data_IF_807390483291
#
_entry.id   IF_807390483291
#
_cell.length_a   1.000
_cell.length_b   1.000
_cell.length_c   1.000
_cell.angle_alpha   90.00
_cell.angle_beta   90.00
_cell.angle_gamma   90.00
#
_symmetry.space_group_name_H-M   'P 1'
#
loop_
_entity.id
_entity.type
_entity.pdbx_description
1 polymer ?
#
# COMPACT_ATOMS: atom_id res chain seq x y z
N UNK A 1 -8.09 -20.48 15.55
CA UNK A 1 -7.30 -19.13 15.17
C UNK A 1 -5.74 -19.81 14.66
N UNK A 2 -5.43 -18.70 13.33
CA UNK A 2 -3.75 -19.20 12.97
C UNK A 2 -3.55 -18.56 13.71
N UNK A 3 -1.77 -18.59 14.47
CA UNK A 3 -1.24 -18.30 14.88
C UNK A 3 -0.83 -16.78 14.97
N UNK A 4 -0.58 -16.09 15.64
CA UNK A 4 -0.67 -14.60 15.34
C UNK A 4 1.13 -14.55 15.43
N UNK A 5 2.25 -14.26 13.89
CA UNK A 5 3.38 -14.41 14.47
C UNK A 5 4.20 -12.94 14.67
N UNK A 6 4.96 -12.78 15.94
CA UNK A 6 5.57 -11.64 16.38
C UNK A 6 7.04 -11.15 16.08
N UNK A 7 7.14 -9.64 15.31
CA UNK A 7 8.39 -9.77 15.19
C UNK A 7 9.19 -9.03 15.88
N UNK A 8 10.78 -8.83 16.13
CA UNK A 8 11.49 -7.68 16.87
C UNK A 8 11.47 -5.92 16.25
N UNK A 9 11.43 -6.66 14.24
CA UNK A 9 12.10 -5.52 13.63
C UNK A 9 11.44 -5.87 12.10
N UNK A 10 11.86 -4.79 11.31
CA UNK A 10 11.59 -4.95 9.43
C UNK A 10 12.70 -5.82 8.68
N UNK A 11 13.77 -6.16 9.25
CA UNK A 11 14.72 -6.95 8.89
C UNK A 11 14.64 -8.27 9.18
N UNK A 12 14.36 -8.83 10.17
CA UNK A 12 13.71 -10.19 10.92
C UNK A 12 12.55 -10.25 10.00
N UNK A 13 11.43 -9.54 9.59
CA UNK A 13 10.15 -9.67 9.36
C UNK A 13 10.60 -9.92 8.08
N UNK A 14 11.26 -8.93 7.36
CA UNK A 14 11.75 -9.38 5.65
C UNK A 14 12.55 -10.43 5.66
N UNK A 15 12.56 -10.76 6.38
CA UNK A 15 14.34 -12.37 6.46
C UNK A 15 12.61 -13.45 6.23
N UNK A 16 11.90 -13.73 7.29
CA UNK A 16 11.04 -14.74 7.48
C UNK A 16 9.86 -13.87 6.01
N UNK A 17 9.64 -13.16 5.45
CA UNK A 17 8.58 -13.12 4.22
C UNK A 17 10.13 -13.78 3.23
N UNK A 18 11.19 -13.88 3.21
CA UNK A 18 11.89 -14.37 2.15
C UNK A 18 11.87 -15.37 2.09
N UNK A 19 11.69 -16.25 3.03
CA UNK A 19 11.76 -17.35 3.43
C UNK A 19 9.88 -18.45 3.18
N UNK A 20 9.23 -17.67 3.25
CA UNK A 20 8.04 -17.95 2.92
C UNK A 20 7.56 -18.13 1.63
N UNK A 21 8.11 -17.01 1.30
CA UNK A 21 7.99 -16.84 -0.33
C UNK A 21 9.08 -18.08 -1.62
N UNK A 22 9.90 -18.99 -0.55
CA UNK A 22 10.06 -19.80 -0.92
C UNK A 22 9.03 -20.93 -1.60
N UNK A 23 8.32 -21.49 -0.30
CA UNK A 23 7.19 -22.08 -0.08
C UNK A 23 6.15 -21.90 -1.08
N UNK A 24 5.56 -20.44 -1.50
CA UNK A 24 5.02 -19.85 -1.84
C UNK A 24 5.12 -18.46 -3.21
N UNK A 25 4.47 -18.62 -4.20
CA UNK A 25 4.47 -17.99 -5.53
C UNK A 25 4.18 -16.28 -4.99
N UNK A 26 3.24 -16.27 -4.19
CA UNK A 26 2.58 -14.79 -3.80
C UNK A 26 2.43 -14.57 -2.55
N UNK A 27 2.70 -13.36 -1.66
CA UNK A 27 2.56 -13.00 -0.34
C UNK A 27 1.64 -11.55 -0.74
N UNK A 28 0.43 -11.58 -0.10
CA UNK A 28 -0.44 -10.39 -0.14
C UNK A 28 -0.43 -9.67 1.33
N UNK A 29 -0.18 -8.31 1.65
CA UNK A 29 0.01 -7.97 3.12
C UNK A 29 -0.82 -6.85 2.92
N UNK A 30 -2.01 -6.93 3.82
CA UNK A 30 -2.53 -5.49 3.85
C UNK A 30 -1.98 -4.95 5.17
N UNK A 31 -1.55 -3.60 5.33
CA UNK A 31 -1.23 -2.77 6.21
C UNK A 31 -1.51 -1.33 6.08
N UNK A 32 -2.21 -1.27 7.44
CA UNK A 32 -2.77 0.49 7.34
C UNK A 32 -1.18 1.48 7.37
N UNK A 33 -1.41 2.74 7.13
CA UNK A 33 -0.74 3.34 6.87
C UNK A 33 0.43 4.11 8.12
N UNK A 34 1.59 4.31 7.60
CA UNK A 34 2.49 4.25 9.58
C UNK A 34 3.16 2.63 9.83
N UNK A 35 2.63 2.21 9.50
CA UNK A 35 2.50 0.46 9.62
C UNK A 35 4.55 0.48 8.68
N UNK A 36 4.79 1.29 7.87
CA UNK A 36 6.59 1.14 7.53
C UNK A 36 6.55 -0.06 6.35
N UNK A 37 5.29 0.05 5.67
CA UNK A 37 5.48 -0.91 4.12
C UNK A 37 6.66 -0.85 2.91
N UNK A 38 6.48 0.51 2.77
CA UNK A 38 7.66 1.44 1.88
C UNK A 38 9.26 0.83 2.48
N UNK A 39 9.11 1.15 3.99
CA UNK A 39 10.00 0.36 4.63
C UNK A 39 10.95 -1.37 4.80
N UNK A 40 9.49 -1.80 4.54
CA UNK A 40 9.94 -3.20 4.63
C UNK A 40 10.06 -3.66 3.34
N UNK A 41 9.84 -2.88 2.15
CA UNK A 41 9.49 -3.34 0.92
C UNK A 41 11.69 -2.94 0.36
N UNK A 42 12.14 -1.69 1.32
CA UNK A 42 13.65 -1.84 1.12
C UNK A 42 14.32 -2.56 2.30
N UNK A 43 13.77 -3.44 3.10
CA UNK A 43 14.11 -4.05 3.64
C UNK A 43 14.60 -5.54 3.16
N UNK A 44 13.25 -6.15 2.32
CA UNK A 44 13.10 -7.22 1.31
C UNK A 44 14.51 -7.23 0.75
N UNK A 45 14.05 -6.41 -0.35
CA UNK A 45 15.36 -5.43 -1.00
C UNK A 45 16.59 -6.03 -0.70
N UNK A 46 17.18 -5.35 0.12
CA UNK A 46 18.39 -5.42 1.12
C UNK A 46 18.66 -6.80 1.26
N UNK A 47 18.08 -7.48 2.13
CA UNK A 47 18.05 -8.93 2.72
C UNK A 47 18.51 -10.11 0.91
N UNK A 48 18.06 -9.39 -0.57
CA UNK A 48 18.38 -9.94 -1.34
C UNK A 48 19.66 -9.17 -1.78
N UNK A 49 20.27 -8.72 -0.83
CA UNK A 49 21.63 -8.12 -1.57
C UNK A 49 22.70 -8.93 -1.77
N UNK A 50 23.71 -9.67 -2.59
CA UNK A 50 25.08 -9.98 -2.14
C UNK A 50 25.84 -9.20 -2.92
N UNK A 51 27.09 -9.46 -2.00
CA UNK A 51 28.51 -8.78 -2.71
C UNK A 51 29.47 -10.29 -3.51
N UNK A 52 29.73 -9.43 -4.77
CA UNK A 52 30.51 -11.00 -5.15
C UNK A 52 31.73 -9.91 -5.63
N UNK A 53 32.66 -10.92 -5.67
CA UNK A 53 33.95 -10.52 -6.04
C UNK A 53 34.13 -11.35 -7.41
N UNK A 54 34.68 -10.58 -8.70
CA UNK A 54 34.78 -11.26 -9.59
C UNK A 54 36.18 -10.89 -10.50
N UNK A 55 36.93 -11.81 -10.73
CA UNK A 55 38.13 -11.12 -11.38
C UNK A 55 38.14 -10.38 -12.39
N UNK A 56 38.67 -9.49 -12.69
CA UNK A 56 38.54 -8.18 -14.41
C UNK A 56 39.72 -8.22 -14.35
N UNK A 57 39.99 -8.86 -15.67
CA UNK A 57 40.69 -8.77 -16.54
C UNK A 57 40.73 -7.94 -17.56
N UNK A 58 42.37 -6.76 -17.26
CA UNK A 58 42.22 -5.49 -18.29
C UNK A 58 42.85 -5.91 -19.70
N UNK A 59 43.09 -6.36 -20.26
CA UNK A 59 44.11 -6.33 -21.56
C UNK A 59 45.15 -5.30 -21.23
N UNK A 60 46.25 -5.90 -21.42
CA UNK A 60 47.78 -5.22 -20.89
C UNK A 60 48.41 -5.26 -19.76
N UNK A 61 49.07 -5.82 -19.33
CA UNK A 61 49.99 -5.70 -18.22
C UNK A 61 49.90 -4.86 -17.41
N UNK A 62 48.55 -5.22 -15.97
CA UNK A 62 48.58 -5.22 -15.07
C UNK A 62 48.78 -6.46 -14.12
N UNK A 63 50.19 -6.74 -13.21
CA UNK A 63 50.74 -7.82 -12.90
C UNK A 63 50.02 -8.40 -11.64
N UNK A 64 48.89 -7.60 -11.48
CA UNK A 64 48.10 -8.10 -10.05
C UNK A 64 46.61 -8.58 -10.64
N UNK A 65 46.18 -9.49 -10.23
CA UNK A 65 44.76 -10.08 -10.37
C UNK A 65 43.87 -9.02 -9.64
N UNK A 66 42.82 -7.96 -10.50
CA UNK A 66 42.08 -6.55 -10.12
C UNK A 66 40.73 -7.43 -10.10
N UNK A 67 40.27 -6.98 -8.88
CA UNK A 67 38.93 -8.28 -8.58
C UNK A 67 38.35 -6.76 -8.51
N UNK A 68 36.70 -6.69 -9.17
CA UNK A 68 35.62 -5.91 -8.94
C UNK A 68 34.78 -6.73 -7.72
N UNK A 69 34.56 -5.79 -6.81
CA UNK A 69 33.71 -5.93 -6.08
C UNK A 69 32.08 -5.42 -6.63
N UNK A 70 31.36 -6.31 -6.87
CA UNK A 70 30.25 -5.77 -6.98
C UNK A 70 28.75 -6.33 -6.41
N UNK A 71 27.89 -5.12 -6.26
CA UNK A 71 26.64 -5.90 -4.97
C UNK A 71 25.41 -5.91 -5.99
N UNK A 72 25.35 -7.40 -6.23
CA UNK A 72 24.05 -8.06 -7.11
C UNK A 72 23.03 -7.70 -6.07
N UNK A 73 21.53 -7.34 -6.28
CA UNK A 73 20.59 -7.62 -5.55
C UNK A 73 19.94 -8.46 -6.94
N UNK A 74 18.57 -9.16 -6.05
CA UNK A 74 17.72 -10.37 -6.88
C UNK A 74 16.24 -9.49 -6.91
N UNK A 75 15.87 -8.22 -6.24
CA UNK A 75 14.69 -7.88 -6.13
C UNK A 75 13.70 -6.52 -7.21
N UNK A 76 13.19 -6.73 -7.38
CA UNK A 76 12.52 -5.87 -8.36
C UNK A 76 11.43 -5.13 -7.83
N UNK A 77 10.87 -3.45 -7.42
CA UNK A 77 10.24 -3.16 -6.75
C UNK A 77 9.66 -2.03 -6.92
N UNK A 78 8.16 -1.81 -6.86
CA UNK A 78 7.63 -0.62 -6.89
C UNK A 78 7.21 -0.22 -5.44
N UNK A 79 7.47 1.01 -5.43
CA UNK A 79 7.04 2.00 -4.19
C UNK A 79 7.66 3.27 -4.28
N UNK A 80 7.08 3.96 -2.90
CA UNK A 80 7.79 5.53 -3.02
C UNK A 80 9.22 5.46 -3.97
N UNK A 81 10.39 5.05 -3.60
CA UNK A 81 11.20 5.12 -4.18
C UNK A 81 11.46 4.63 -5.74
N UNK A 82 10.43 4.43 -6.69
CA UNK A 82 10.47 3.78 -8.11
C UNK A 82 9.80 5.12 -8.76
N UNK A 83 8.96 5.72 -7.91
CA UNK A 83 8.18 6.43 -7.85
C UNK A 83 9.16 8.10 -8.39
N UNK A 84 10.27 8.37 -7.03
CA UNK A 84 10.95 9.46 -7.22
C UNK A 84 11.78 9.17 -8.46
N UNK A 85 12.23 8.00 -9.30
CA UNK A 85 12.72 8.02 -10.41
C UNK A 85 12.46 8.79 -11.46
N UNK A 86 11.32 9.59 -11.12
CA UNK A 86 10.58 10.33 -12.24
C UNK A 86 10.70 11.50 -11.78
N UNK A 87 10.79 12.82 -11.84
CA UNK A 87 10.84 14.30 -11.66
C UNK A 87 10.43 15.03 -12.40
N UNK A 88 9.59 15.77 -12.54
CA UNK A 88 9.09 17.45 -13.66
C UNK A 88 10.30 17.63 -13.66
N UNK A 89 10.50 18.40 -15.04
CA UNK A 89 11.30 19.61 -15.48
C UNK A 89 10.21 20.52 -15.45
N UNK A 90 9.62 21.52 -15.27
CA UNK A 90 7.83 21.88 -15.26
C UNK A 90 8.25 23.65 -15.95
N UNK A 91 9.33 24.21 -15.43
CA UNK A 91 9.76 25.57 -15.65
C UNK A 91 10.95 25.98 -16.36
N UNK A 92 10.73 25.56 -17.56
CA UNK A 92 11.40 25.68 -18.79
C UNK A 92 11.03 27.45 -19.30
N UNK A 93 12.02 28.30 -19.67
CA UNK A 93 11.68 28.62 -20.88
C UNK A 93 10.50 28.57 -21.95
N UNK A 94 9.60 29.61 -21.37
CA UNK A 94 8.56 29.80 -22.58
C UNK A 94 6.92 28.88 -22.69
N UNK A 95 7.30 27.95 -21.42
CA UNK A 95 6.46 26.58 -20.94
C UNK A 95 5.96 25.58 -22.11
N UNK A 96 6.95 25.69 -23.13
CA UNK A 96 6.49 25.27 -23.82
C UNK A 96 7.06 23.41 -24.27
N UNK A 97 8.06 23.19 -22.96
CA UNK A 97 8.88 22.08 -23.13
C UNK A 97 8.77 21.35 -21.74
N UNK A 98 7.85 20.72 -21.27
CA UNK A 98 7.24 20.06 -20.52
C UNK A 98 7.67 18.75 -20.27
N UNK A 99 8.59 18.25 -19.10
CA UNK A 99 9.25 16.97 -19.68
C UNK A 99 9.18 16.47 -18.48
N UNK A 100 9.02 14.86 -18.43
CA UNK A 100 9.39 14.32 -16.85
C UNK A 100 10.69 13.38 -17.61
N UNK A 101 12.16 13.60 -16.21
CA UNK A 101 12.85 12.94 -16.59
C UNK A 101 12.99 12.13 -15.81
N UNK A 102 14.06 10.51 -16.18
CA UNK A 102 14.11 9.88 -15.95
C UNK A 102 15.99 9.76 -15.25
N UNK A 103 16.04 8.81 -14.11
CA UNK A 103 16.94 9.36 -13.11
C UNK A 103 18.07 7.91 -13.90
N UNK A 104 18.91 8.35 -14.99
CA UNK A 104 20.04 8.05 -15.91
C UNK A 104 20.55 7.19 -14.78
N UNK A 105 21.07 7.07 -13.87
CA UNK A 105 21.81 6.26 -13.08
C UNK A 105 21.36 4.91 -12.70
N UNK A 106 20.21 4.88 -12.11
CA UNK A 106 19.22 3.99 -11.73
C UNK A 106 19.29 2.58 -13.09
N UNK A 107 19.44 1.79 -12.21
CA UNK A 107 19.50 -0.06 -12.52
C UNK A 107 18.43 -0.07 -13.17
N UNK A 108 17.44 0.30 -12.38
CA UNK A 108 16.15 0.27 -13.77
C UNK A 108 15.89 0.47 -14.31
N UNK A 109 16.63 1.60 -15.36
CA UNK A 109 16.63 1.97 -16.49
C UNK A 109 17.69 1.06 -17.90
N UNK A 110 18.30 0.33 -17.05
CA UNK A 110 19.90 -0.08 -18.04
C UNK A 110 19.07 -1.36 -18.76
N UNK A 111 19.40 -0.97 -20.09
CA UNK A 111 19.21 -2.05 -21.17
C UNK A 111 17.34 -1.59 -21.57
N UNK A 112 16.88 -0.36 -21.55
CA UNK A 112 15.39 -0.69 -21.52
C UNK A 112 15.16 -0.13 -22.90
N UNK A 113 16.38 0.96 -23.32
CA UNK A 113 15.87 1.55 -24.95
C UNK A 113 16.15 0.34 -25.67
N UNK A 114 16.90 -0.34 -25.67
CA UNK A 114 16.93 -1.47 -27.01
C UNK A 114 15.93 -2.45 -26.82
N UNK A 115 14.80 -2.30 -25.62
CA UNK A 115 13.62 -3.12 -25.57
C UNK A 115 12.02 -2.55 -26.27
N UNK A 116 12.09 -1.69 -26.53
CA UNK A 116 11.12 -0.98 -27.36
C UNK A 116 9.65 -0.85 -26.41
N UNK A 117 10.25 0.21 -25.16
CA UNK A 117 9.36 0.13 -24.09
C UNK A 117 8.16 1.00 -24.34
N UNK A 118 8.14 2.17 -25.49
CA UNK A 118 7.47 2.90 -25.66
C UNK A 118 6.08 1.65 -26.24
N UNK A 119 6.28 0.86 -26.89
CA UNK A 119 5.34 -0.42 -27.55
C UNK A 119 4.76 -0.97 -26.84
N UNK A 120 5.26 -1.41 -25.25
CA UNK A 120 4.95 -2.59 -24.61
C UNK A 120 4.20 -1.37 -23.54
N UNK A 121 4.50 -0.53 -22.88
CA UNK A 121 3.85 0.57 -22.07
C UNK A 121 2.43 1.06 -22.62
N UNK A 122 2.53 1.38 -23.96
CA UNK A 122 1.24 1.95 -24.62
C UNK A 122 -0.19 1.17 -24.16
N UNK A 123 -0.06 0.09 -24.76
CA UNK A 123 -1.11 -0.85 -24.45
C UNK A 123 -1.81 -1.07 -23.16
N UNK A 124 -0.71 -1.00 -22.07
CA UNK A 124 -1.10 -0.72 -20.76
C UNK A 124 -1.58 0.19 -20.26
N UNK A 125 -1.51 1.73 -20.74
CA UNK A 125 -1.34 3.39 -20.45
C UNK A 125 -2.86 3.43 -21.06
N UNK A 126 -3.32 2.86 -22.41
CA UNK A 126 -4.16 3.71 -23.04
C UNK A 126 -5.75 2.57 -22.54
N UNK A 127 -5.55 2.07 -21.35
CA UNK A 127 -6.94 1.32 -20.81
C UNK A 127 -7.38 2.22 -19.54
N UNK A 128 -6.41 3.56 -18.77
CA UNK A 128 -6.18 4.28 -17.91
C UNK A 128 -6.74 5.93 -18.51
N UNK A 129 -5.76 5.87 -19.44
CA UNK A 129 -5.81 7.46 -20.21
C UNK A 129 -6.04 7.87 -21.25
N UNK A 130 -6.45 8.99 -21.81
CA UNK A 130 -6.41 9.33 -23.20
C UNK A 130 -5.19 10.58 -23.82
N UNK A 131 -4.31 10.42 -22.72
CA UNK A 131 -3.01 10.53 -23.66
C UNK A 131 -1.64 9.60 -24.12
N UNK A 132 -1.34 10.26 -24.87
CA UNK A 132 -0.28 9.55 -25.36
C UNK A 132 1.17 9.76 -24.80
N UNK A 133 2.52 8.89 -24.87
CA UNK A 133 3.89 9.63 -24.84
C UNK A 133 4.95 9.41 -25.89
N UNK A 134 6.14 10.15 -25.77
CA UNK A 134 6.98 9.39 -26.18
C UNK A 134 8.75 9.65 -25.24
N UNK A 135 9.53 8.51 -25.54
CA UNK A 135 10.75 7.89 -24.47
C UNK A 135 11.57 8.85 -25.96
N UNK A 136 11.97 9.90 -24.79
CA UNK A 136 14.00 10.24 -25.59
C UNK A 136 14.74 10.01 -24.68
N UNK A 137 15.43 8.67 -25.52
CA UNK A 137 16.65 7.71 -25.13
C UNK A 137 18.00 8.83 -24.65
N UNK A 138 17.88 10.33 -26.00
CA UNK A 138 18.98 10.66 -26.02
C UNK A 138 19.14 11.57 -24.41
N UNK A 139 18.06 12.43 -24.29
CA UNK A 139 17.48 13.34 -23.08
C UNK A 139 17.31 12.89 -22.09
N UNK A 140 17.29 11.46 -21.79
CA UNK A 140 16.31 10.33 -20.68
C UNK A 140 14.88 11.21 -20.19
N UNK A 141 14.36 11.32 -21.26
CA UNK A 141 13.00 12.23 -20.85
C UNK A 141 11.54 11.79 -21.35
N UNK A 142 10.54 12.00 -21.15
CA UNK A 142 9.89 11.38 -21.79
C UNK A 142 8.57 12.16 -21.77
N UNK A 143 8.52 12.65 -22.95
CA UNK A 143 6.87 14.00 -23.52
C UNK A 143 5.44 13.18 -23.68
N UNK A 144 4.75 14.06 -22.80
CA UNK A 144 3.02 13.28 -23.22
C UNK A 144 2.91 14.33 -24.25
N UNK A 145 1.25 14.04 -24.89
CA UNK A 145 0.72 13.96 -25.89
C UNK A 145 -0.26 13.89 -26.14
N UNK A 146 -1.69 14.95 -26.11
CA UNK A 146 -3.01 14.17 -26.43
C UNK A 146 -3.70 14.69 -28.01
N UNK A 147 -4.37 13.98 -28.59
CA UNK A 147 -5.32 14.33 -29.41
C UNK A 147 -6.67 15.11 -28.70
N UNK A 148 -6.54 16.45 -29.28
CA UNK A 148 -7.91 17.18 -29.43
C UNK A 148 -8.10 17.61 -30.73
N UNK A 149 -9.59 17.62 -31.12
CA UNK A 149 -10.08 17.76 -32.23
C UNK A 149 -9.08 17.14 -33.41
N UNK A 150 -8.95 16.15 -33.90
CA UNK A 150 -7.57 15.81 -35.00
C UNK A 150 -6.26 16.14 -35.11
N UNK A 151 -5.79 17.20 -34.04
CA UNK A 151 -4.57 17.89 -34.07
C UNK A 151 -3.69 17.46 -32.42
N UNK A 152 -2.83 16.94 -32.58
CA UNK A 152 -1.67 16.20 -31.51
C UNK A 152 -1.12 17.71 -31.20
N UNK A 153 -1.55 17.95 -29.48
CA UNK A 153 -0.87 18.73 -28.99
C UNK A 153 0.14 18.35 -27.91
N UNK A 154 1.38 18.34 -28.28
CA UNK A 154 2.58 18.01 -27.57
C UNK A 154 2.51 18.67 -26.38
N UNK A 155 3.97 18.55 -25.81
CA UNK A 155 4.76 18.57 -24.24
C UNK A 155 3.30 19.18 -23.34
N UNK A 156 2.26 18.01 -23.08
CA UNK A 156 1.26 18.75 -22.09
C UNK A 156 1.65 18.22 -20.85
N UNK A 157 1.59 18.46 -19.76
CA UNK A 157 1.07 18.58 -18.38
C UNK A 157 0.39 17.72 -17.84
N UNK A 158 0.70 16.22 -17.50
CA UNK A 158 -0.22 15.28 -17.10
C UNK A 158 -0.68 15.76 -15.60
N UNK A 159 -1.72 15.39 -15.08
CA UNK A 159 -2.42 15.29 -13.78
C UNK A 159 -1.22 14.26 -12.80
N UNK A 160 -1.11 14.52 -11.78
CA UNK A 160 -0.41 13.81 -10.08
C UNK A 160 -0.66 12.39 -10.96
N UNK A 161 -2.15 11.84 -10.65
CA UNK A 161 -2.89 10.41 -10.88
C UNK A 161 -2.31 9.94 -12.46
N UNK A 162 -2.69 11.06 -13.71
CA UNK A 162 -2.19 10.20 -14.49
C UNK A 162 -0.30 9.96 -14.46
N UNK A 163 0.40 10.43 -14.06
CA UNK A 163 1.80 10.20 -13.79
C UNK A 163 2.17 9.47 -12.77
N UNK A 164 1.45 9.11 -11.56
CA UNK A 164 0.92 7.71 -11.38
C UNK A 164 0.83 6.87 -12.12
N UNK A 165 -0.52 6.61 -12.62
CA UNK A 165 -0.77 5.66 -13.63
C UNK A 165 0.47 5.29 -15.19
N UNK A 166 0.98 6.56 -15.23
CA UNK A 166 1.82 5.87 -16.58
C UNK A 166 3.06 5.29 -15.49
N UNK A 167 3.77 5.66 -14.37
CA UNK A 167 4.85 5.15 -13.62
C UNK A 167 4.45 3.70 -13.61
N UNK A 168 3.23 3.16 -13.00
CA UNK A 168 2.54 1.54 -12.88
C UNK A 168 3.06 1.12 -13.91
N UNK A 169 2.24 1.76 -15.37
CA UNK A 169 2.58 1.15 -16.40
C UNK A 169 3.58 0.51 -16.84
N UNK A 170 4.67 1.80 -16.92
CA UNK A 170 5.99 1.30 -16.95
C UNK A 170 6.67 0.60 -16.33
N UNK A 171 5.98 0.33 -14.96
CA UNK A 171 6.74 -0.74 -13.91
C UNK A 171 6.28 -2.62 -14.61
N UNK A 172 4.99 -2.55 -14.68
CA UNK A 172 4.27 -3.45 -15.29
C UNK A 172 4.83 -3.99 -16.46
N UNK A 173 5.52 -3.41 -17.40
CA UNK A 173 6.58 -3.63 -18.76
C UNK A 173 7.06 -4.26 -18.37
N UNK A 174 8.49 -3.63 -17.34
CA UNK A 174 9.30 -3.89 -16.83
C UNK A 174 8.94 -5.34 -16.10
N UNK A 175 8.15 -5.71 -15.30
CA UNK A 175 7.55 -6.67 -14.91
C UNK A 175 7.13 -7.96 -15.92
N UNK A 176 6.98 -7.55 -17.23
CA UNK A 176 6.18 -8.72 -18.29
C UNK A 176 8.02 -8.89 -18.96
N UNK A 177 9.02 -7.84 -18.84
CA UNK A 177 10.04 -8.57 -19.40
C UNK A 177 10.50 -9.25 -18.56
N UNK A 178 10.48 -9.27 -17.83
CA UNK A 178 11.47 -10.22 -16.27
C UNK A 178 10.50 -11.78 -16.77
N UNK A 179 9.27 -11.42 -16.87
CA UNK A 179 8.59 -13.13 -17.04
C UNK A 179 8.84 -13.39 -18.34
N UNK A 180 9.00 -13.10 -19.21
CA UNK A 180 9.11 -13.03 -20.78
C UNK A 180 10.51 -13.47 -20.93
N UNK A 181 11.82 -13.42 -19.64
CA UNK A 181 13.10 -14.21 -19.52
C UNK A 181 13.79 -13.14 -20.18
N UNK A 182 13.88 -12.14 -20.44
CA UNK A 182 14.82 -10.97 -21.01
C UNK A 182 15.99 -11.02 -20.16
N UNK A 183 17.09 -10.92 -21.21
CA UNK A 183 18.20 -10.55 -20.34
C UNK A 183 18.70 -9.82 -19.17
N UNK A 184 18.22 -8.52 -19.73
CA UNK A 184 18.53 -7.42 -18.62
C UNK A 184 17.95 -7.48 -17.31
N UNK A 185 16.65 -8.77 -17.38
CA UNK A 185 16.24 -8.92 -16.16
C UNK A 185 16.54 -10.10 -15.51
N UNK A 186 16.76 -11.27 -16.38
CA UNK A 186 17.08 -12.47 -15.88
C UNK A 186 17.35 -12.81 -14.48
N UNK A 187 18.11 -11.69 -13.81
CA UNK A 187 18.44 -11.32 -12.04
C UNK A 187 17.34 -11.28 -11.41
N UNK A 188 16.27 -10.72 -11.77
CA UNK A 188 15.25 -10.66 -10.87
C UNK A 188 14.54 -12.08 -10.97
N UNK A 189 14.28 -12.10 -9.30
CA UNK A 189 13.97 -13.35 -8.25
C UNK A 189 12.55 -12.81 -7.86
N UNK A 190 12.35 -11.55 -7.68
CA UNK A 190 11.63 -11.51 -6.59
C UNK A 190 10.60 -10.08 -7.20
N UNK A 191 9.69 -9.55 -7.00
CA UNK A 191 8.68 -8.61 -7.52
C UNK A 191 8.17 -8.41 -5.53
N UNK A 192 8.37 -7.09 -5.82
CA UNK A 192 8.05 -6.43 -4.41
C UNK A 192 6.96 -5.04 -5.07
N UNK A 193 5.85 -4.66 -4.76
CA UNK A 193 4.71 -4.19 -5.44
C UNK A 193 4.27 -3.66 -3.72
N UNK A 194 4.78 -2.03 -2.93
CA UNK A 194 4.04 -1.48 -2.15
C UNK A 194 2.83 -0.52 -2.78
N UNK A 195 1.96 -0.53 -2.45
CA UNK A 195 1.08 0.33 -2.26
C UNK A 195 0.45 1.21 -4.58
N UNK A 196 0.58 0.67 -5.16
CA UNK A 196 0.38 0.76 -6.33
C UNK A 196 -0.93 1.57 -6.83
N UNK A 197 -1.43 1.84 -6.03
CA UNK A 197 -3.02 2.69 -6.15
C UNK A 197 -2.92 4.01 -5.32
N UNK A 198 -2.06 4.31 -4.45
CA UNK A 198 -2.06 5.17 -3.16
C UNK A 198 -2.86 6.40 -3.53
N UNK A 199 -2.60 6.83 -4.48
CA UNK A 199 -3.62 7.97 -5.26
C UNK A 199 -4.70 8.17 -6.28
N UNK A 200 -5.30 6.90 -6.63
CA UNK A 200 -6.00 6.59 -7.68
C UNK A 200 -7.45 6.49 -7.06
N UNK A 201 -8.64 6.53 -8.09
CA UNK A 201 -10.15 6.40 -7.65
C UNK A 201 -10.03 4.98 -7.10
N UNK A 202 -11.47 4.74 -6.88
CA UNK A 202 -11.56 2.95 -6.61
C UNK A 202 -11.88 2.36 -7.94
N UNK A 203 -11.98 3.03 -9.42
CA UNK A 203 -12.15 2.39 -10.49
C UNK A 203 -11.24 1.95 -10.92
N UNK A 204 -9.92 2.41 -10.93
CA UNK A 204 -8.96 2.21 -11.35
C UNK A 204 -7.98 1.39 -10.04
N UNK A 205 -8.41 1.55 -9.00
CA UNK A 205 -7.97 0.35 -7.92
C UNK A 205 -8.63 -1.18 -8.74
N UNK A 206 -9.47 -0.99 -9.25
CA UNK A 206 -10.62 -2.54 -9.66
C UNK A 206 -9.31 -2.74 -10.73
N UNK A 207 -9.59 -1.98 -11.83
CA UNK A 207 -8.31 -2.26 -12.83
C UNK A 207 -7.25 -2.20 -12.75
N UNK A 208 -6.63 -1.78 -12.13
CA UNK A 208 -5.01 -2.14 -11.94
C UNK A 208 -5.12 -3.68 -11.15
N UNK A 209 -5.87 -4.26 -9.99
CA UNK A 209 -6.07 -5.05 -9.41
C UNK A 209 -6.43 -6.24 -10.54
N UNK A 210 -7.24 -6.10 -11.44
CA UNK A 210 -7.85 -7.17 -11.81
C UNK A 210 -6.96 -7.66 -13.42
N UNK A 211 -6.27 -6.31 -13.78
CA UNK A 211 -4.69 -6.41 -14.94
C UNK A 211 -3.20 -7.23 -13.81
N UNK A 212 -3.10 -6.54 -12.75
CA UNK A 212 -1.87 -7.66 -11.99
C UNK A 212 -2.20 -8.60 -11.55
N UNK A 213 -3.36 -9.15 -11.28
CA UNK A 213 -3.71 -10.18 -11.13
C UNK A 213 -3.87 -11.11 -12.22
N UNK A 214 -4.28 -10.87 -12.98
CA UNK A 214 -4.07 -11.66 -14.84
C UNK A 214 -2.71 -11.34 -15.31
N UNK A 215 -1.54 -10.70 -14.79
CA UNK A 215 -0.05 -10.92 -15.54
C UNK A 215 0.16 -11.89 -14.63
N UNK A 216 0.24 -11.84 -13.05
CA UNK A 216 0.49 -12.92 -12.24
C UNK A 216 0.09 -14.39 -12.35
N UNK A 217 -1.08 -14.57 -12.82
CA UNK A 217 -2.09 -16.08 -13.40
C UNK A 217 -1.39 -16.46 -14.45
N UNK A 218 -0.67 -16.15 -15.32
CA UNK A 218 0.20 -16.26 -16.44
C UNK A 218 1.23 -18.01 -16.24
N UNK A 219 0.34 -19.09 -16.61
CA UNK A 219 1.10 -20.00 -17.03
C UNK A 219 2.41 -19.92 -16.64
N UNK A 220 3.54 -21.02 -16.27
CA UNK A 220 4.90 -20.92 -16.06
C UNK A 220 5.60 -19.04 -15.42
N UNK A 221 4.46 -18.81 -14.80
CA UNK A 221 5.30 -17.49 -13.60
C UNK A 221 6.61 -17.59 -13.13
N UNK A 222 8.00 -17.32 -13.40
CA UNK A 222 8.90 -18.16 -12.57
C UNK A 222 9.06 -17.14 -11.30
N UNK A 223 8.78 -16.20 -11.46
CA UNK A 223 8.57 -14.47 -9.99
C UNK A 223 7.91 -14.88 -8.80
N UNK A 224 8.46 -14.40 -7.89
CA UNK A 224 8.01 -14.48 -6.41
C UNK A 224 7.61 -13.35 -6.32
N UNK A 225 6.19 -13.32 -5.69
CA UNK A 225 6.15 -11.55 -5.38
C UNK A 225 5.09 -11.50 -4.28
N UNK A 226 5.57 -10.23 -3.77
CA UNK A 226 4.91 -9.86 -2.36
C UNK A 226 4.45 -8.79 -3.25
N UNK A 227 3.36 -8.29 -2.88
CA UNK A 227 2.24 -7.34 -2.56
C UNK A 227 1.47 -6.88 -1.35
N UNK A 228 2.33 -5.31 -0.84
CA UNK A 228 1.59 -5.08 -0.02
C UNK A 228 0.69 -3.68 0.23
N UNK A 229 -0.93 -3.47 0.48
CA UNK A 229 -2.00 -2.82 0.30
C UNK A 229 -2.12 -1.90 1.71
N UNK A 230 -2.33 -0.40 1.71
CA UNK A 230 -3.28 0.08 3.04
C UNK A 230 -5.13 0.13 2.06
N UNK A 231 -5.04 0.05 1.02
CA UNK A 231 -6.36 -0.06 0.30
C UNK A 231 -7.62 -1.09 0.19
N UNK A 232 -8.55 -1.27 1.25
CA UNK A 232 -8.81 -2.20 1.15
C UNK A 232 -9.98 -3.09 0.25
N UNK A 233 -10.37 -2.17 -1.11
CA UNK A 233 -10.61 -2.62 -2.43
C UNK A 233 -9.70 -3.79 -3.25
N UNK A 234 -8.70 -2.80 -3.15
CA UNK A 234 -7.61 -3.75 -4.08
C UNK A 234 -7.21 -4.65 -3.69
N UNK A 235 -6.85 -4.50 -2.14
CA UNK A 235 -6.88 -6.09 -1.08
C UNK A 235 -7.27 -6.93 -1.78
N UNK A 236 -8.76 -6.49 -1.49
CA UNK A 236 -9.99 -7.50 -2.08
C UNK A 236 -9.59 -8.03 -3.02
N UNK A 237 -9.94 -7.10 -4.18
CA UNK A 237 -9.71 -7.66 -5.67
C UNK A 237 -8.57 -9.07 -5.74
N UNK A 238 -7.70 -8.52 -5.22
CA UNK A 238 -6.01 -9.24 -6.13
C UNK A 238 -6.17 -10.46 -4.72
N UNK A 239 -6.84 -10.46 -3.31
CA UNK A 239 -7.62 -11.55 -2.67
C UNK A 239 -8.63 -12.95 -3.50
N UNK A 240 -9.11 -11.94 -4.03
CA UNK A 240 -10.10 -12.71 -4.86
C UNK A 240 -9.88 -13.46 -6.13
N UNK A 241 -9.25 -12.50 -7.28
CA UNK A 241 -8.67 -12.61 -8.22
C UNK A 241 -7.14 -13.82 -8.06
N UNK A 242 -6.63 -13.79 -7.20
CA UNK A 242 -5.35 -14.85 -7.05
C UNK A 242 -6.04 -16.13 -6.32
N UNK A 243 -7.25 -16.31 -6.22
CA UNK A 243 -7.53 -17.35 -5.76
C UNK A 243 -7.01 -17.57 -4.36
N UNK A 244 -7.47 -16.55 -3.39
CA UNK A 244 -6.19 -17.26 -2.11
C UNK A 244 -6.76 -18.46 -1.28
N UNK A 245 -7.58 -18.58 -1.54
CA UNK A 245 -8.79 -19.28 -0.44
C UNK A 245 -8.16 -20.80 -0.76
N UNK A 246 -8.55 -21.34 -2.32
CA UNK A 246 -8.11 -22.28 -3.03
C UNK A 246 -6.34 -22.60 -3.36
N UNK A 247 -5.69 -21.44 -3.83
CA UNK A 247 -4.20 -21.51 -3.85
C UNK A 247 -3.51 -22.17 -3.37
N UNK A 248 -2.93 -23.26 -2.95
CA UNK A 248 -1.52 -23.37 -1.83
C UNK A 248 -0.78 -22.34 -2.31
N UNK A 249 -0.38 -21.70 -3.23
CA UNK A 249 0.76 -21.09 -3.53
C UNK A 249 0.37 -19.60 -3.45
N UNK A 250 -0.54 -18.91 -2.67
CA UNK A 250 -0.53 -17.78 -2.49
C UNK A 250 -1.20 -17.76 -1.32
N UNK A 251 -0.87 -16.81 -0.60
CA UNK A 251 -1.13 -16.52 0.83
C UNK A 251 -1.53 -14.71 1.25
N UNK A 252 -2.47 -14.86 2.37
CA UNK A 252 -2.95 -13.39 2.48
C UNK A 252 -2.28 -13.38 4.37
N UNK A 253 -2.04 -12.05 4.42
CA UNK A 253 -1.47 -11.76 6.16
C UNK A 253 -2.27 -9.89 5.99
N UNK A 254 -2.48 -10.17 7.43
CA UNK A 254 -2.43 -8.58 7.61
C UNK A 254 -1.09 -8.20 8.39
N UNK A 255 -0.50 -7.27 8.54
CA UNK A 255 0.42 -7.13 9.03
C UNK A 255 -0.25 -5.40 10.28
N UNK A 256 0.46 -5.44 11.50
CA UNK A 256 0.64 -4.51 12.44
C UNK A 256 1.87 -4.11 12.73
N UNK A 257 2.29 -2.62 13.49
CA UNK A 257 3.21 -2.12 14.28
C UNK A 257 2.44 -1.86 15.63
N UNK A 258 3.07 -2.58 16.58
CA UNK A 258 2.85 -1.97 18.08
C UNK A 258 3.13 -1.10 18.42
N UNK A 259 2.63 -0.03 18.85
CA UNK A 259 3.21 1.75 19.44
C UNK A 259 4.17 1.31 20.64
N UNK A 260 3.95 0.18 21.56
CA UNK A 260 4.35 0.32 22.82
C UNK A 260 6.13 -0.15 22.54
N UNK A 261 6.33 -0.85 21.60
CA UNK A 261 7.61 -1.52 21.66
C UNK A 261 7.96 -1.37 20.20
N UNK A 262 7.31 -1.15 19.19
CA UNK A 262 7.58 -1.36 17.78
C UNK A 262 7.27 -2.09 16.72
N UNK A 263 7.05 -3.79 17.73
CA UNK A 263 7.61 -4.55 17.04
C UNK A 263 6.37 -5.19 15.85
N UNK A 264 6.59 -6.37 14.84
CA UNK A 264 5.58 -6.19 13.88
C UNK A 264 4.99 -7.52 14.33
N UNK A 265 3.16 -7.78 14.01
CA UNK A 265 2.58 -8.81 13.86
C UNK A 265 2.06 -9.14 12.73
N UNK A 266 2.47 -10.58 12.21
CA UNK A 266 1.71 -10.90 10.83
C UNK A 266 0.51 -12.11 11.53
N UNK A 267 -0.73 -11.81 10.93
CA UNK A 267 -1.77 -12.68 10.92
C UNK A 267 -2.15 -13.10 9.68
N UNK A 268 -2.14 -14.46 9.29
CA UNK A 268 -3.01 -15.02 8.39
C UNK A 268 -4.44 -14.49 8.05
N UNK A 269 -4.73 -13.98 6.81
CA UNK A 269 -6.32 -13.79 6.96
C UNK A 269 -6.72 -14.23 5.49
N UNK A 270 -8.16 -14.18 5.38
CA UNK A 270 -9.16 -15.68 4.43
C UNK A 270 -9.85 -14.88 3.37
N UNK A 271 -10.21 -13.95 3.33
CA UNK A 271 -10.78 -13.14 1.86
C UNK A 271 -11.72 -12.43 2.87
N UNK A 272 -11.37 -11.24 3.76
CA UNK A 272 -12.61 -10.94 4.48
C UNK A 272 -11.17 -9.45 5.40
N UNK A 273 -11.34 -8.60 4.46
CA UNK A 273 -10.76 -7.43 4.73
C UNK A 273 -11.79 -6.23 5.23
N UNK A 274 -13.25 -6.84 5.58
CA UNK A 274 -14.33 -6.71 6.27
C UNK A 274 -12.98 -7.18 7.90
N UNK A 275 -12.31 -6.23 8.24
CA UNK A 275 -13.06 -4.66 8.26
C UNK A 275 -12.10 -3.77 9.04
N UNK A 276 -12.00 -2.60 8.39
CA UNK A 276 -11.57 -1.56 8.68
C UNK A 276 -12.18 -0.87 10.00
N UNK A 277 -13.58 -1.12 9.61
CA UNK A 277 -14.48 -0.62 10.58
C UNK A 277 -14.36 -1.58 12.29
N UNK A 278 -13.69 -2.94 11.76
CA UNK A 278 -14.06 -3.47 12.93
C UNK A 278 -12.25 -3.53 13.80
N UNK A 279 -11.51 -3.75 13.15
CA UNK A 279 -9.96 -2.76 13.14
C UNK A 279 -10.01 -1.90 13.97
N UNK A 280 -10.58 -0.73 13.25
CA UNK A 280 -11.09 0.43 14.17
C UNK A 280 -11.68 0.39 15.30
N UNK A 281 -13.07 -0.77 15.63
CA UNK A 281 -13.45 -0.65 16.39
C UNK A 281 -12.88 -1.55 17.83
N UNK A 282 -11.78 -2.60 17.20
CA UNK A 282 -11.10 -3.01 18.42
C UNK A 282 -9.96 -2.60 18.66
N UNK A 283 -9.68 -1.37 18.03
CA UNK A 283 -8.92 -0.45 18.60
C UNK A 283 -9.45 0.79 19.26
N UNK A 284 -10.38 1.39 19.20
CA UNK A 284 -10.97 2.14 19.88
C UNK A 284 -11.54 1.54 21.05
N UNK A 285 -12.16 -0.37 21.14
CA UNK A 285 -12.43 -0.75 22.25
C UNK A 285 -11.09 -1.10 22.87
N UNK A 286 -10.28 -1.55 22.83
CA UNK A 286 -8.68 -1.35 23.31
C UNK A 286 -8.37 -0.07 23.84
N UNK A 287 -7.94 1.12 23.54
CA UNK A 287 -8.01 2.47 24.09
C UNK A 287 -9.07 2.61 25.04
N UNK A 288 -10.41 2.44 25.35
CA UNK A 288 -11.51 2.25 26.21
C UNK A 288 -11.12 1.46 27.13
N UNK A 289 -10.71 0.08 27.18
CA UNK A 289 -10.49 -0.57 28.31
C UNK A 289 -9.20 0.09 29.02
N UNK A 290 -8.16 0.42 28.81
CA UNK A 290 -6.83 0.59 28.80
C UNK A 290 -6.82 2.50 29.19
N UNK A 291 -7.68 3.21 28.65
CA UNK A 291 -8.50 4.20 29.78
C UNK A 291 -7.18 5.35 28.60
N UNK A 292 -6.45 5.24 27.74
CA UNK A 292 -5.53 5.98 26.79
C UNK A 292 -6.33 6.14 25.65
N UNK A 293 -7.47 7.29 26.35
CA UNK A 293 -8.12 8.08 25.05
C UNK A 293 -7.71 9.64 24.50
N UNK A 294 -7.29 9.19 23.15
CA UNK A 294 -6.89 10.84 22.43
C UNK A 294 -8.02 11.17 21.49
N UNK A 295 -7.72 13.13 21.60
CA UNK A 295 -9.09 13.53 20.34
C UNK A 295 -8.88 12.41 18.89
N UNK A 296 -8.02 11.68 18.80
CA UNK A 296 -7.90 11.46 17.38
C UNK A 296 -8.78 10.01 17.03
N UNK A 297 -9.18 9.61 18.29
CA UNK A 297 -10.35 8.20 18.11
C UNK A 297 -11.39 9.37 18.46
N UNK A 298 -11.96 10.12 18.27
CA UNK A 298 -13.21 10.59 17.70
C UNK A 298 -13.59 10.86 16.37
N UNK A 299 -12.36 11.17 15.53
CA UNK A 299 -12.57 10.77 14.10
C UNK A 299 -12.62 9.09 13.78
N UNK A 300 -11.85 8.26 14.34
CA UNK A 300 -12.04 6.58 13.97
C UNK A 300 -13.40 5.99 14.29
N UNK A 301 -14.18 6.53 15.52
CA UNK A 301 -15.67 6.66 16.06
C UNK A 301 -16.64 6.99 14.86
N UNK A 302 -15.86 8.58 14.63
CA UNK A 302 -16.97 9.07 13.44
C UNK A 302 -16.59 8.07 12.04
N UNK A 303 -15.94 7.64 11.60
CA UNK A 303 -15.42 6.81 10.47
C UNK A 303 -15.90 5.48 10.33
N UNK A 304 -15.98 5.02 11.53
CA UNK A 304 -17.28 3.92 11.77
C UNK A 304 -18.75 3.97 12.03
N UNK A 305 -19.10 5.26 12.45
CA UNK A 305 -20.38 5.66 12.63
C UNK A 305 -20.99 5.65 10.97
N UNK A 306 -20.15 6.49 10.33
CA UNK A 306 -20.47 6.94 8.75
C UNK A 306 -20.41 5.51 8.02
N UNK A 307 -19.27 4.77 8.07
CA UNK A 307 -19.54 3.44 7.58
C UNK A 307 -21.02 2.40 7.83
N UNK A 308 -21.16 2.67 8.83
CA UNK A 308 -21.81 1.59 9.32
C UNK A 308 -23.57 2.36 9.09
N UNK A 309 -23.43 3.47 8.78
CA UNK A 309 -24.93 4.19 8.76
C UNK A 309 -24.89 3.91 7.44
N UNK A 310 -24.01 4.41 6.05
CA UNK A 310 -24.26 3.89 4.47
C UNK A 310 -24.30 2.46 4.63
N UNK A 311 -23.95 1.54 5.40
CA UNK A 311 -24.52 0.09 5.39
C UNK A 311 -25.84 0.09 6.09
N UNK A 312 -26.19 -0.05 6.68
CA UNK A 312 -27.47 0.25 7.04
C UNK A 312 -28.55 1.00 6.19
N UNK A 313 -28.09 1.92 5.29
CA UNK A 313 -29.32 2.58 4.12
C UNK A 313 -29.23 3.92 5.01
N UNK A 314 -28.74 4.48 6.06
CA UNK A 314 -29.23 5.88 6.44
C UNK A 314 -28.38 6.59 5.61
N UNK A 315 -28.94 8.01 6.21
CA UNK A 315 -28.66 9.23 5.20
C UNK A 315 -27.73 9.69 5.68
N UNK A 316 -26.95 9.54 7.45
CA UNK A 316 -26.42 10.08 8.22
C UNK A 316 -25.70 9.14 9.34
N UNK A 317 -24.69 9.62 10.07
CA UNK A 317 -23.92 8.83 11.08
C UNK A 317 -25.23 8.96 12.10
N UNK A 318 -25.08 10.33 12.35
CA UNK A 318 -26.30 10.42 13.73
C UNK A 318 -27.22 8.97 14.19
N UNK A 319 -27.82 8.60 12.91
CA UNK A 319 -28.97 7.69 13.05
C UNK A 319 -28.16 6.41 13.73
N UNK A 320 -27.21 6.21 13.66
CA UNK A 320 -26.53 5.20 14.58
C UNK A 320 -25.95 5.40 15.89
N UNK A 321 -26.54 6.35 16.26
CA UNK A 321 -26.65 7.21 17.59
C UNK A 321 -27.24 6.59 18.97
N UNK A 322 -28.66 7.08 17.98
CA UNK A 322 -29.67 6.89 19.46
C UNK A 322 -31.19 6.10 18.34
N UNK A 323 -32.17 5.57 19.31
CA UNK A 323 -32.87 4.89 19.18
C UNK A 323 -34.13 5.94 17.95
N UNK A 324 -34.28 7.05 18.46
CA UNK A 324 -35.18 8.20 17.92
C UNK A 324 -34.73 9.25 17.51
N UNK A 325 -35.77 9.64 16.43
CA UNK A 325 -34.90 11.05 15.91
C UNK A 325 -35.06 12.04 16.37
N UNK A 326 -35.24 12.39 17.72
CA UNK A 326 -35.85 13.26 18.45
C UNK A 326 -35.09 13.46 19.84
N UNK A 327 -34.19 12.06 20.04
CA UNK A 327 -33.42 12.27 20.71
C UNK A 327 -32.54 13.16 21.43
N UNK A 328 -32.56 14.10 22.26
CA UNK A 328 -31.47 15.47 22.96
C UNK A 328 -30.63 14.34 22.78
N UNK A 329 -29.82 13.34 23.37
CA UNK A 329 -28.69 12.87 23.47
C UNK A 329 -28.09 12.37 21.95
N UNK A 330 -29.03 11.99 20.93
CA UNK A 330 -28.83 12.06 19.67
C UNK A 330 -28.43 13.18 19.29
N UNK A 331 -28.71 14.21 19.55
CA UNK A 331 -28.33 15.68 19.27
C UNK A 331 -26.84 16.20 19.39
N UNK A 332 -26.78 15.87 20.86
CA UNK A 332 -25.65 16.51 21.65
C UNK A 332 -24.47 15.66 21.19
N UNK A 333 -24.77 14.37 21.11
CA UNK A 333 -23.78 13.51 20.79
C UNK A 333 -23.32 13.91 19.17
N UNK A 334 -24.28 13.47 18.43
CA UNK A 334 -23.78 14.28 17.10
C UNK A 334 -23.50 15.30 16.72
N UNK A 335 -23.64 16.35 17.33
CA UNK A 335 -22.53 17.66 17.84
C UNK A 335 -21.30 17.61 18.60
N UNK A 336 -20.96 16.48 19.50
CA UNK A 336 -19.76 16.37 19.96
C UNK A 336 -18.77 15.38 19.25
N UNK A 337 -19.30 14.79 18.64
CA UNK A 337 -18.64 13.79 17.58
C UNK A 337 -17.92 14.91 16.57
N UNK A 338 -19.22 16.31 16.07
CA UNK A 338 -18.92 16.95 14.57
C UNK A 338 -17.52 17.65 15.11
N UNK A 339 -17.82 18.19 16.21
CA UNK A 339 -16.73 19.20 16.93
C UNK A 339 -15.27 18.50 16.95
N UNK A 340 -15.45 17.28 18.14
CA UNK A 340 -14.01 16.66 18.27
C UNK A 340 -13.78 15.90 17.07
N UNK A 341 -13.94 15.95 16.06
CA UNK A 341 -13.70 15.05 14.54
C UNK A 341 -13.41 16.41 13.29
N UNK A 342 -13.75 17.34 14.03
CA UNK A 342 -13.15 18.79 12.49
C UNK A 342 -12.56 19.50 13.24
N UNK A 343 -12.16 19.27 14.62
CA UNK A 343 -10.81 20.04 15.25
C UNK A 343 -9.72 19.81 14.44
N UNK A 344 -8.92 20.11 14.10
CA UNK A 344 -7.56 20.99 13.57
C UNK A 344 -6.51 19.36 14.48
N UNK A 345 -7.22 18.70 15.10
CA UNK A 345 -6.37 17.37 15.68
C UNK A 345 -5.69 16.81 14.71
N UNK A 346 -4.70 16.87 14.39
CA UNK A 346 -3.27 16.13 14.13
C UNK A 346 -3.40 14.97 14.49
N UNK A 347 -3.46 13.80 13.73
CA UNK A 347 -2.72 12.28 14.01
C UNK A 347 -1.39 12.16 14.94
N UNK A 348 -0.46 13.58 14.07
CA UNK A 348 0.74 13.49 14.82
C UNK A 348 1.03 14.06 15.84
N UNK A 349 0.00 14.95 16.36
CA UNK A 349 0.40 15.19 17.89
C UNK A 349 -1.01 15.08 18.86
N UNK A 350 -0.51 13.39 19.50
CA UNK A 350 -2.53 13.01 20.03
C UNK A 350 -2.29 13.69 21.62
N UNK A 351 -3.36 14.48 21.73
CA UNK A 351 -3.87 14.93 22.69
C UNK A 351 -4.86 14.57 23.50
N UNK A 352 -4.54 13.85 24.89
CA UNK A 352 -5.47 12.97 25.96
C UNK A 352 -6.91 13.99 26.14
N UNK A 353 -7.85 13.01 26.11
CA UNK A 353 -9.43 13.76 26.17
C UNK A 353 -8.98 14.13 27.83
N UNK A 354 -10.20 15.46 27.50
CA UNK A 354 -10.58 15.84 28.95
C UNK A 354 -11.35 14.45 29.47
N UNK A 355 -11.49 14.61 30.91
CA UNK A 355 -12.55 13.62 31.16
C UNK A 355 -14.13 13.25 31.30
N UNK A 356 -14.59 14.53 31.05
CA UNK A 356 -15.73 14.62 30.37
C UNK A 356 -15.86 13.92 28.78
N UNK A 357 -14.91 14.24 28.06
CA UNK A 357 -15.03 13.93 26.78
C UNK A 357 -15.24 12.26 26.74
N UNK A 358 -13.86 11.66 27.34
CA UNK A 358 -14.02 10.72 27.87
C UNK A 358 -15.43 9.55 28.02
N UNK A 359 -15.89 10.14 29.00
CA UNK A 359 -17.40 9.77 29.59
C UNK A 359 -18.31 9.57 28.21
N UNK A 360 -18.39 10.57 27.64
CA UNK A 360 -19.21 10.60 26.39
C UNK A 360 -18.61 9.83 25.30
N UNK A 361 -17.23 9.69 24.76
CA UNK A 361 -16.58 8.62 23.95
C UNK A 361 -17.09 7.13 24.67
N UNK A 362 -16.83 7.01 25.58
CA UNK A 362 -17.56 5.53 26.30
C UNK A 362 -18.98 5.16 25.58
N UNK A 363 -19.40 6.11 26.49
CA UNK A 363 -21.22 6.12 26.02
C UNK A 363 -21.52 6.22 24.94
N UNK A 364 -21.31 6.48 23.96
CA UNK A 364 -21.14 6.74 22.03
C UNK A 364 -20.87 5.04 21.51
N UNK A 365 -19.39 4.66 21.82
CA UNK A 365 -18.86 3.14 21.66
C UNK A 365 -19.37 2.09 22.30
N UNK A 366 -19.54 2.42 23.56
CA UNK A 366 -20.95 1.02 24.21
C UNK A 366 -22.14 0.95 23.65
N UNK A 367 -22.93 2.01 23.30
CA UNK A 367 -24.57 2.23 22.64
C UNK A 367 -24.12 1.47 21.41
N UNK A 368 -23.11 1.86 20.56
CA UNK A 368 -23.04 1.78 18.99
C UNK A 368 -22.77 0.32 19.33
N UNK A 369 -22.06 -0.26 19.84
CA UNK A 369 -21.57 -1.73 20.17
C UNK A 369 -22.90 -3.08 20.30
N UNK A 370 -23.60 -1.98 21.41
CA UNK A 370 -24.56 -2.99 21.84
C UNK A 370 -25.60 -3.24 20.88
N UNK A 371 -25.98 -2.06 19.94
CA UNK A 371 -26.93 -2.00 19.33
C UNK A 371 -26.75 -2.47 17.64
N UNK A 372 -25.47 -2.40 17.56
CA UNK A 372 -25.12 -3.19 16.37
C UNK A 372 -23.75 -4.35 17.01
N UNK A 373 -24.18 -5.64 17.22
CA UNK A 373 -23.34 -6.14 17.58
C UNK A 373 -22.59 -7.01 15.96
N UNK A 374 -21.31 -6.88 16.87
CA UNK A 374 -20.14 -7.68 16.57
C UNK A 374 -19.67 -9.04 17.10
N UNK A 375 -18.82 -9.86 16.04
CA UNK A 375 -18.43 -11.19 16.24
C UNK A 375 -17.96 -10.86 17.98
N UNK A 376 -18.04 -10.72 18.82
CA UNK A 376 -17.00 -11.04 20.34
C UNK A 376 -15.92 -11.87 20.30
N UNK A 377 -15.81 -12.82 19.63
CA UNK A 377 -14.09 -13.26 19.54
C UNK A 377 -12.93 -12.32 18.67
N UNK A 378 -13.59 -11.03 18.31
CA UNK A 378 -12.74 -10.29 17.59
C UNK A 378 -11.93 -9.27 18.80
N UNK A 379 -13.04 -9.31 19.95
CA UNK A 379 -12.33 -7.80 20.94
C UNK A 379 -11.73 -8.74 22.19
N UNK A 380 -10.88 -7.91 22.78
CA UNK A 380 -10.08 -8.53 23.72
C UNK A 380 -10.89 -9.01 24.77
N UNK A 381 -10.88 -10.21 25.38
CA UNK A 381 -11.53 -10.40 26.64
C UNK A 381 -11.69 -8.99 27.58
N UNK A 382 -12.30 -8.79 28.27
CA UNK A 382 -12.45 -8.07 29.45
C UNK A 382 -11.20 -8.31 30.56
N UNK A 383 -10.19 -7.35 30.77
CA UNK A 383 -9.51 -7.58 31.66
C UNK A 383 -10.81 -7.33 33.00
N UNK A 384 -10.81 -8.59 33.62
CA UNK A 384 -11.20 -8.74 35.01
C UNK A 384 -10.91 -7.80 36.02
N UNK A 385 -11.21 -6.85 36.35
CA UNK A 385 -10.41 -6.18 37.57
C UNK A 385 -11.10 -7.04 38.69
N UNK A 386 -10.03 -7.68 39.76
CA UNK A 386 -10.45 -8.39 40.50
C UNK A 386 -10.92 -7.80 41.52
N UNK A 387 -12.55 -8.32 42.05
CA UNK A 387 -13.22 -8.33 43.03
C UNK A 387 -11.70 -8.04 43.89
N UNK A 388 -12.08 -6.76 44.74
CA UNK A 388 -11.33 -6.76 46.03
C UNK A 388 -12.58 -7.05 47.15
N UNK A 389 -12.51 -8.10 47.36
CA UNK A 389 -13.25 -8.48 48.32
C UNK A 389 -12.08 -8.15 49.52
N UNK A 390 -12.93 -7.36 50.56
CA UNK A 390 -13.58 -6.90 51.95
C UNK A 390 -12.50 -5.43 51.40
#
# INVERSE_FOLDING_TARGET
MKQKQTFADLSVLADQLREKLEAMKTILLYAYNGTGKTRLSMAFKDAGKKTIHRPFSVGDHVGQPLTITETTGDTLYFNAFTEDLFHWNNDLEGDEDRRLLLNRDSRFFQGLFELEMDNRIRPLLQRYTDFDFRIDTEEWAIRFSRTVDGQIIDNIKVSRGEENIFIWCFFLAIVQLALDGADAYQWVKYVYIDDPISSLDEHNAITVGSHLAQLLNKADNPLKVMISSHHPLFFNVMHNELDVRKSRKVAAYFLSRSKVDGSYSLAYTGATPFFHHVAILTELYKAEQSGELYTYHFNMLRSVLEKSASFHGFSNFSACIAQDADDPERVLHSRLINILSHGNYSLFEPQPMLDENKTYFRKILNEFLKRYPFNPDLFPQQIEEGEEKL
#
